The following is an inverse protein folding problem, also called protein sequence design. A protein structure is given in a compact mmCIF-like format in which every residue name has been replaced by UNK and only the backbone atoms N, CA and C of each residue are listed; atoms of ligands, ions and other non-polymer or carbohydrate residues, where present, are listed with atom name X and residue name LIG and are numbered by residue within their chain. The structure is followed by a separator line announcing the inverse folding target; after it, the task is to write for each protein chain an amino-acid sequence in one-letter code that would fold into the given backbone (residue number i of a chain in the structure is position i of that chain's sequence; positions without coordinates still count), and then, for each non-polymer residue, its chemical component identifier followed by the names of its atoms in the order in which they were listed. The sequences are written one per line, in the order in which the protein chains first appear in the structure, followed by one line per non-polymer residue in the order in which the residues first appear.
data_IF_608747247230
#
_entry.id   IF_608747247230
#
_cell.length_a   1.000
_cell.length_b   1.000
_cell.length_c   1.000
_cell.angle_alpha   90.00
_cell.angle_beta   90.00
_cell.angle_gamma   90.00
#
_symmetry.space_group_name_H-M   'P 1'
#
loop_
_entity.id
_entity.type
_entity.pdbx_description
1 polymer ?
#
# COMPACT_ATOMS: atom_id res chain seq x y z
N UNK A 1 -36.03 -68.03 -6.27
CA UNK A 1 -36.76 -66.79 -5.91
C UNK A 1 -36.66 -65.68 -5.34
N UNK A 2 -35.49 -65.23 -5.25
CA UNK A 2 -35.67 -63.88 -4.60
C UNK A 2 -34.86 -62.35 -5.10
N UNK A 3 -36.13 -61.43 -5.16
CA UNK A 3 -36.46 -60.02 -5.92
C UNK A 3 -35.60 -59.55 -5.25
N UNK A 4 -33.95 -59.19 -5.82
CA UNK A 4 -33.59 -57.66 -5.26
C UNK A 4 -34.18 -57.01 -5.25
N UNK A 5 -34.19 -55.81 -4.44
CA UNK A 5 -35.23 -54.23 -4.27
C UNK A 5 -34.29 -53.42 -4.81
N UNK A 6 -33.65 -52.60 -5.89
CA UNK A 6 -32.95 -51.53 -6.04
C UNK A 6 -34.13 -50.44 -5.48
N UNK A 7 -33.00 -49.64 -4.82
CA UNK A 7 -33.59 -48.13 -3.97
C UNK A 7 -32.75 -47.91 -4.55
N UNK A 8 -33.24 -46.60 -5.28
CA UNK A 8 -32.92 -45.42 -6.05
C UNK A 8 -32.69 -44.60 -5.00
N UNK A 9 -31.86 -43.95 -4.52
CA UNK A 9 -31.63 -42.77 -3.69
C UNK A 9 -31.58 -42.11 -4.98
N UNK A 10 -32.75 -40.76 -4.91
CA UNK A 10 -33.15 -39.74 -5.36
C UNK A 10 -32.14 -38.80 -4.61
N UNK A 11 -30.79 -37.84 -5.06
CA UNK A 11 -29.75 -37.39 -4.48
C UNK A 11 -30.93 -35.60 -5.03
N UNK A 12 -31.66 -35.20 -3.37
CA UNK A 12 -32.07 -34.12 -3.75
C UNK A 12 -30.89 -33.03 -4.30
N UNK A 13 -31.13 -32.49 -5.07
CA UNK A 13 -29.91 -31.14 -5.64
C UNK A 13 -30.51 -30.02 -4.86
N UNK A 14 -29.55 -30.13 -3.45
CA UNK A 14 -30.24 -28.65 -2.69
C UNK A 14 -29.70 -27.18 -3.76
N UNK A 15 -30.49 -27.00 -4.35
CA UNK A 15 -30.33 -25.56 -4.83
C UNK A 15 -29.56 -24.52 -4.08
N UNK A 16 -28.98 -24.44 -4.29
CA UNK A 16 -27.63 -23.18 -3.49
C UNK A 16 -29.14 -21.33 -3.59
N UNK A 17 -29.23 -21.31 -2.97
CA UNK A 17 -29.88 -19.44 -3.43
C UNK A 17 -29.38 -18.91 -3.53
N UNK A 18 -28.85 -18.27 -5.36
CA UNK A 18 -28.54 -17.71 -6.16
C UNK A 18 -29.03 -16.28 -6.26
N UNK A 19 -29.06 -15.84 -5.29
CA UNK A 19 -29.69 -14.47 -5.03
C UNK A 19 -29.03 -13.64 -4.97
N UNK A 20 -27.85 -13.41 -5.27
CA UNK A 20 -26.70 -12.05 -5.16
C UNK A 20 -27.45 -10.65 -6.39
N UNK A 21 -27.88 -10.16 -5.54
CA UNK A 21 -28.62 -8.91 -6.00
C UNK A 21 -27.90 -8.29 -7.73
N UNK A 22 -28.07 -7.96 -8.41
CA UNK A 22 -27.61 -6.96 -9.30
C UNK A 22 -27.32 -6.08 -8.89
N UNK A 23 -27.46 -5.04 -8.11
CA UNK A 23 -27.17 -4.48 -7.32
C UNK A 23 -25.50 -4.19 -6.89
N UNK A 24 -25.68 -5.57 -5.91
CA UNK A 24 -24.14 -5.59 -5.28
C UNK A 24 -23.29 -5.98 -6.66
N UNK A 25 -23.36 -7.05 -7.15
CA UNK A 25 -22.14 -6.99 -8.32
C UNK A 25 -21.92 -5.52 -9.05
N UNK A 26 -22.95 -5.02 -9.36
CA UNK A 26 -21.99 -3.59 -9.95
C UNK A 26 -21.27 -2.72 -9.11
N UNK A 27 -22.14 -2.52 -7.72
CA UNK A 27 -21.04 -1.65 -7.04
C UNK A 27 -19.80 -2.07 -6.69
N UNK A 28 -19.76 -3.56 -6.50
CA UNK A 28 -18.11 -4.20 -6.75
C UNK A 28 -17.49 -4.02 -7.81
N UNK A 29 -17.96 -4.02 -9.21
CA UNK A 29 -17.25 -3.93 -9.93
C UNK A 29 -16.67 -2.15 -10.40
N UNK A 30 -18.26 -1.67 -9.93
CA UNK A 30 -17.41 0.30 -9.82
C UNK A 30 -16.25 0.31 -8.97
N UNK A 31 -16.28 -0.09 -7.33
CA UNK A 31 -15.38 -0.15 -6.97
C UNK A 31 -14.20 -1.10 -7.60
N UNK A 32 -13.62 -1.73 -7.91
CA UNK A 32 -12.66 -2.18 -8.59
C UNK A 32 -12.16 -1.90 -10.07
N UNK A 33 -12.78 -1.39 -10.79
CA UNK A 33 -12.78 -0.38 -12.12
C UNK A 33 -11.99 0.69 -11.54
N UNK A 34 -12.89 1.49 -9.98
CA UNK A 34 -11.99 2.78 -9.74
C UNK A 34 -10.63 2.70 -8.92
N UNK A 35 -10.74 1.58 -8.49
CA UNK A 35 -9.25 1.05 -7.93
C UNK A 35 -8.08 0.96 -9.05
N UNK A 36 -8.53 0.59 -10.36
CA UNK A 36 -7.76 0.02 -11.35
C UNK A 36 -7.62 1.69 -12.39
N UNK A 37 -8.73 2.85 -12.52
CA UNK A 37 -8.44 3.62 -13.14
C UNK A 37 -6.83 4.15 -12.16
N UNK A 38 -6.71 4.10 -10.92
CA UNK A 38 -5.66 4.83 -10.30
C UNK A 38 -4.30 4.47 -10.70
N UNK A 39 -4.41 3.52 -11.61
CA UNK A 39 -2.79 2.66 -11.64
C UNK A 39 -2.32 3.52 -13.01
N UNK A 40 -1.88 5.11 -12.65
CA UNK A 40 -1.50 5.71 -14.08
C UNK A 40 0.16 5.51 -14.02
N UNK A 41 0.74 4.12 -14.95
CA UNK A 41 2.21 4.37 -14.76
C UNK A 41 2.70 5.23 -15.39
N UNK A 42 3.61 6.12 -15.07
CA UNK A 42 4.71 7.17 -14.69
C UNK A 42 5.38 6.21 -15.66
N UNK A 43 5.69 7.01 -17.29
CA UNK A 43 6.78 6.43 -18.08
C UNK A 43 8.23 6.39 -17.43
N UNK A 44 8.90 5.42 -17.13
CA UNK A 44 10.39 5.88 -16.58
C UNK A 44 11.33 5.86 -17.70
N UNK A 45 11.59 6.93 -17.65
CA UNK A 45 12.91 6.85 -18.18
C UNK A 45 14.14 5.36 -18.70
N UNK A 46 14.65 5.33 -19.16
CA UNK A 46 15.79 3.80 -19.85
C UNK A 46 16.39 3.90 -18.93
N UNK A 47 16.47 4.31 -17.20
CA UNK A 47 17.18 3.67 -16.08
C UNK A 47 16.46 2.76 -15.31
N UNK A 48 17.88 1.80 -15.36
CA UNK A 48 17.17 0.55 -13.88
C UNK A 48 16.69 1.01 -12.96
N UNK A 49 15.12 0.52 -12.59
CA UNK A 49 14.40 0.97 -11.62
C UNK A 49 14.18 -0.91 -10.68
N UNK A 50 14.69 -0.01 -9.34
CA UNK A 50 14.53 -1.56 -8.50
C UNK A 50 13.90 -1.39 -7.63
N UNK A 51 13.11 -2.26 -7.20
CA UNK A 51 12.06 -2.47 -6.23
C UNK A 51 12.49 -3.90 -5.34
N UNK A 52 12.81 -3.53 -4.09
CA UNK A 52 13.29 -4.77 -3.42
C UNK A 52 12.46 -5.23 -1.80
N UNK A 53 12.43 -6.08 -1.13
CA UNK A 53 11.50 -6.62 0.19
C UNK A 53 12.48 -7.12 0.72
N UNK A 54 12.91 -6.41 1.78
CA UNK A 54 13.75 -6.95 2.93
C UNK A 54 15.59 -6.89 3.01
N UNK A 55 15.62 -6.57 2.00
CA UNK A 55 17.61 -6.68 1.25
C UNK A 55 17.66 -4.71 1.19
N UNK A 56 19.21 -4.77 1.51
CA UNK A 56 19.63 -3.65 1.67
C UNK A 56 19.96 -3.43 0.12
N UNK A 57 19.51 -1.73 -0.49
CA UNK A 57 20.18 -1.59 -1.66
C UNK A 57 21.36 -0.86 -1.71
N UNK A 58 22.27 -1.30 -2.35
CA UNK A 58 23.61 -0.44 -2.35
C UNK A 58 24.00 0.18 -3.75
N UNK A 59 24.07 1.03 -4.08
CA UNK A 59 24.23 1.97 -5.09
C UNK A 59 25.61 2.04 -5.41
N UNK A 60 26.53 1.59 -6.32
CA UNK A 60 27.95 2.26 -6.33
C UNK A 60 27.99 3.46 -6.92
N UNK A 61 29.64 4.09 -6.57
CA UNK A 61 29.68 5.16 -7.00
C UNK A 61 29.79 5.89 -8.63
N UNK A 62 30.06 4.63 -9.43
CA UNK A 62 30.20 4.86 -10.95
C UNK A 62 28.13 4.31 -11.74
N UNK A 63 27.35 4.02 -10.73
CA UNK A 63 26.24 3.60 -11.41
C UNK A 63 25.11 4.63 -11.09
N UNK A 64 24.24 4.45 -12.41
CA UNK A 64 23.25 5.59 -12.25
C UNK A 64 22.03 4.43 -12.40
N UNK A 65 21.17 4.93 -11.50
CA UNK A 65 19.91 3.78 -11.41
C UNK A 65 18.62 4.71 -11.57
N UNK A 66 17.05 4.10 -11.90
CA UNK A 66 15.92 5.35 -11.64
C UNK A 66 15.35 5.02 -10.73
N UNK A 67 14.29 5.03 -10.57
CA UNK A 67 13.41 5.10 -9.43
C UNK A 67 13.76 3.48 -8.40
N UNK A 68 13.84 4.18 -7.08
CA UNK A 68 14.01 2.73 -5.91
C UNK A 68 12.77 2.81 -5.22
N UNK A 69 12.69 1.52 -4.57
CA UNK A 69 11.70 1.36 -3.60
C UNK A 69 11.79 0.83 -3.09
N UNK A 70 11.82 0.37 -1.80
CA UNK A 70 12.65 -0.56 -0.70
C UNK A 70 11.10 -0.60 0.56
N UNK A 71 11.04 -1.76 0.65
CA UNK A 71 10.31 -2.05 1.73
C UNK A 71 10.88 -3.22 2.62
N UNK A 72 11.10 -2.42 4.17
CA UNK A 72 11.78 -3.55 4.98
C UNK A 72 13.18 -3.08 5.08
N UNK A 73 13.44 -2.47 4.35
CA UNK A 73 15.46 -2.43 3.95
C UNK A 73 15.67 -0.67 3.89
N UNK A 74 17.20 -0.89 4.10
CA UNK A 74 18.25 0.23 3.97
C UNK A 74 18.66 0.62 2.45
N UNK A 75 18.61 1.96 2.07
CA UNK A 75 18.97 2.38 0.84
C UNK A 75 20.55 3.46 1.14
N UNK A 76 21.49 2.91 0.04
CA UNK A 76 23.00 3.37 0.45
C UNK A 76 22.86 3.90 -1.11
N UNK A 77 23.78 4.85 -1.25
CA UNK A 77 23.62 5.87 -2.90
C UNK A 77 24.79 6.08 -2.04
N UNK A 78 25.85 5.88 -3.50
CA UNK A 78 27.45 6.42 -3.41
C UNK A 78 27.20 6.81 -4.94
N UNK A 79 26.25 6.43 -5.82
CA UNK A 79 26.58 6.98 -7.48
C UNK A 79 25.18 8.11 -7.44
N UNK A 80 24.56 7.59 -8.30
CA UNK A 80 23.69 8.92 -9.31
C UNK A 80 22.33 8.28 -9.35
N UNK A 81 20.75 8.85 -8.70
CA UNK A 81 20.05 8.27 -8.61
C UNK A 81 18.79 9.14 -9.45
N UNK A 82 18.41 8.63 -10.86
CA UNK A 82 17.87 9.96 -11.36
C UNK A 82 16.03 10.01 -11.71
N UNK A 83 15.56 9.13 -10.93
CA UNK A 83 14.58 9.16 -10.26
C UNK A 83 13.92 9.39 -8.73
N UNK A 84 12.79 8.71 -8.36
CA UNK A 84 12.04 8.75 -6.83
C UNK A 84 13.04 7.41 -6.08
N UNK A 85 13.52 7.74 -4.40
CA UNK A 85 14.06 6.80 -3.66
C UNK A 85 12.28 7.16 -2.48
N UNK A 86 11.61 5.87 -2.78
CA UNK A 86 10.62 5.69 -1.87
C UNK A 86 11.02 4.34 -0.68
N UNK A 87 10.99 4.60 0.50
CA UNK A 87 11.55 3.72 1.67
C UNK A 87 9.89 3.48 2.75
N UNK A 88 9.98 2.67 2.76
CA UNK A 88 9.22 1.74 3.99
C UNK A 88 9.78 0.79 5.10
N UNK A 89 10.11 1.59 6.29
CA UNK A 89 10.41 0.92 7.39
C UNK A 89 11.87 0.50 6.84
N UNK A 90 12.86 1.74 6.33
CA UNK A 90 14.34 1.53 6.42
C UNK A 90 15.13 2.81 6.53
N UNK A 91 16.18 2.90 6.13
CA UNK A 91 16.82 4.01 6.24
C UNK A 91 17.17 4.19 4.87
N UNK A 92 17.69 5.59 4.60
CA UNK A 92 18.04 5.99 2.88
C UNK A 92 19.84 7.07 3.69
N UNK A 93 20.61 6.05 3.18
CA UNK A 93 21.95 7.03 3.15
C UNK A 93 22.55 7.85 2.30
N UNK A 94 22.40 8.53 1.79
CA UNK A 94 23.17 9.59 1.06
C UNK A 94 24.63 9.86 1.18
N UNK A 95 25.70 9.07 0.23
CA UNK A 95 26.70 8.93 0.94
C UNK A 95 27.59 10.38 0.20
N UNK A 96 28.62 10.67 0.32
CA UNK A 96 29.42 12.08 0.08
C UNK A 96 29.36 11.83 -1.58
N UNK A 97 29.36 13.23 -1.86
CA UNK A 97 29.18 13.40 -3.42
C UNK A 97 28.30 13.02 -4.32
N UNK A 98 26.98 12.17 -3.95
CA UNK A 98 26.58 11.60 -4.54
C UNK A 98 25.43 12.34 -5.01
N UNK A 99 24.66 12.14 -5.99
CA UNK A 99 23.51 12.59 -6.57
C UNK A 99 22.24 12.15 -6.40
N UNK A 100 20.86 12.55 -5.79
CA UNK A 100 19.68 12.05 -6.33
C UNK A 100 19.02 13.25 -7.06
N UNK A 101 18.29 12.83 -7.57
CA UNK A 101 17.67 13.80 -9.01
C UNK A 101 15.95 13.32 -8.92
N UNK A 102 15.21 13.98 -7.88
CA UNK A 102 14.21 13.36 -7.72
C UNK A 102 13.60 13.63 -6.36
N UNK A 103 12.49 12.92 -5.76
CA UNK A 103 12.03 13.27 -4.70
C UNK A 103 12.20 11.84 -3.68
N UNK A 104 12.72 12.59 -2.59
CA UNK A 104 13.08 11.13 -1.54
C UNK A 104 12.19 10.76 -0.46
N UNK A 105 11.10 10.15 -0.54
CA UNK A 105 10.12 9.85 0.32
C UNK A 105 10.06 8.40 1.47
N UNK A 106 10.36 8.69 2.81
CA UNK A 106 10.95 8.07 3.78
C UNK A 106 9.57 7.84 4.48
N UNK A 107 9.47 6.20 4.76
CA UNK A 107 8.28 6.31 5.93
C UNK A 107 8.90 5.07 7.18
N UNK A 108 8.54 5.52 8.27
CA UNK A 108 9.14 5.15 9.66
C UNK A 108 10.61 4.87 9.17
N UNK A 109 11.34 5.89 9.05
CA UNK A 109 12.97 5.54 8.50
C UNK A 109 13.79 6.92 8.93
N UNK A 110 15.00 7.29 8.93
CA UNK A 110 16.22 7.96 8.99
C UNK A 110 16.39 8.07 7.44
N UNK A 111 16.38 9.93 7.25
CA UNK A 111 17.62 9.94 5.85
C UNK A 111 18.94 10.62 6.56
N UNK A 112 20.22 10.25 6.36
CA UNK A 112 21.26 11.02 6.31
C UNK A 112 21.76 10.87 4.75
N UNK A 113 22.03 12.51 4.88
CA UNK A 113 22.82 12.68 4.07
C UNK A 113 24.43 13.67 4.38
N UNK A 114 25.54 12.82 3.61
CA UNK A 114 26.74 12.89 3.76
C UNK A 114 26.86 14.40 3.22
N UNK A 115 28.41 14.41 3.61
CA UNK A 115 29.13 16.10 3.10
C UNK A 115 29.37 15.96 1.52
N UNK A 116 28.86 16.99 0.62
CA UNK A 116 28.57 17.00 -0.39
C UNK A 116 28.07 16.29 -1.34
N UNK A 117 26.38 15.27 -0.44
CA UNK A 117 25.15 15.56 -1.20
C UNK A 117 24.60 16.09 -1.51
N UNK A 118 23.92 15.80 -2.74
CA UNK A 118 23.21 16.23 -3.95
C UNK A 118 22.04 16.01 -3.69
N UNK A 119 20.40 17.05 -2.92
CA UNK A 119 19.18 15.97 -3.56
C UNK A 119 18.93 17.41 -4.29
N UNK A 120 18.46 17.02 -5.57
CA UNK A 120 17.51 18.00 -6.42
C UNK A 120 15.66 17.26 -6.42
N UNK A 121 15.60 17.77 -5.67
CA UNK A 121 13.53 17.35 -5.45
C UNK A 121 13.51 17.46 -3.80
N UNK A 122 12.28 16.94 -3.87
CA UNK A 122 11.85 17.50 -2.85
C UNK A 122 11.82 16.15 -1.59
N UNK A 123 12.14 16.28 -0.20
CA UNK A 123 12.31 14.99 0.47
C UNK A 123 11.19 15.37 2.24
N UNK A 124 10.85 14.07 2.04
CA UNK A 124 9.80 13.90 3.00
C UNK A 124 9.74 12.79 4.00
N UNK A 125 10.05 13.00 5.20
CA UNK A 125 10.23 11.44 6.45
C UNK A 125 8.77 12.00 6.95
N UNK A 126 8.21 10.83 7.05
CA UNK A 126 7.13 10.40 8.06
C UNK A 126 7.88 9.82 9.52
N UNK A 127 7.87 10.05 10.35
CA UNK A 127 7.98 9.23 11.61
C UNK A 127 9.48 8.57 11.64
N UNK A 128 10.15 9.87 11.06
CA UNK A 128 11.64 9.76 11.00
C UNK A 128 12.49 10.72 11.25
N UNK A 129 13.41 10.70 11.13
CA UNK A 129 14.27 11.92 11.54
C UNK A 129 15.45 12.07 10.33
N UNK A 130 15.88 13.64 10.15
CA UNK A 130 16.76 13.98 9.18
C UNK A 130 18.12 14.28 9.63
N UNK A 131 18.76 14.07 9.12
CA UNK A 131 20.02 14.44 9.74
C UNK A 131 21.33 14.99 8.36
N UNK A 132 21.32 16.06 7.79
CA UNK A 132 21.89 16.57 7.19
C UNK A 132 23.05 16.80 7.36
N UNK A 133 24.11 16.81 6.56
CA UNK A 133 25.28 17.49 6.93
C UNK A 133 25.89 18.94 6.64
N UNK A 134 26.42 19.73 6.88
CA UNK A 134 26.48 21.16 6.30
C UNK A 134 26.86 21.56 5.21
N UNK A 135 27.80 20.69 4.03
CA UNK A 135 27.72 20.54 3.54
C UNK A 135 27.06 19.84 2.28
N UNK A 136 25.88 18.97 2.60
CA UNK A 136 25.30 18.81 1.57
C UNK A 136 23.92 19.42 1.22
N UNK A 137 23.48 19.87 0.01
CA UNK A 137 22.70 20.30 -1.04
C UNK A 137 21.77 19.98 -0.79
N UNK A 138 20.29 20.54 -0.91
CA UNK A 138 18.93 20.38 -0.87
C UNK A 138 18.30 21.43 -2.13
N UNK A 139 17.91 21.08 -3.35
CA UNK A 139 17.12 21.94 -4.23
C UNK A 139 15.95 21.66 -4.18
N UNK A 140 15.20 21.74 -2.46
CA UNK A 140 13.82 21.31 -3.06
C UNK A 140 13.21 21.83 -1.85
N UNK A 141 12.14 21.17 -1.21
CA UNK A 141 11.29 21.53 0.32
C UNK A 141 11.68 20.46 0.86
N UNK A 142 11.81 20.94 2.25
CA UNK A 142 11.93 19.15 3.39
C UNK A 142 10.99 19.22 3.91
N UNK A 143 10.09 18.56 4.02
CA UNK A 143 9.00 18.16 5.01
C UNK A 143 9.21 17.05 6.02
N UNK A 144 9.49 17.57 7.47
CA UNK A 144 9.45 16.21 7.94
C UNK A 144 8.18 16.04 9.21
N UNK A 145 7.36 15.10 8.91
CA UNK A 145 6.68 15.06 9.84
C UNK A 145 6.86 14.23 10.94
N UNK A 146 7.40 14.55 12.17
CA UNK A 146 8.37 13.92 12.94
C UNK A 146 7.01 13.82 14.12
N UNK A 147 6.39 12.21 14.52
CA UNK A 147 5.54 12.17 15.56
C UNK A 147 4.90 10.82 15.30
N UNK A 148 5.37 9.31 15.97
CA UNK A 148 4.75 8.09 15.51
C UNK A 148 3.10 7.90 15.73
N UNK A 149 2.82 9.16 16.20
CA UNK A 149 1.70 9.05 16.28
C UNK A 149 0.48 9.71 15.46
N UNK A 150 0.89 10.51 14.68
CA UNK A 150 0.39 10.79 13.34
C UNK A 150 0.14 9.47 12.32
N UNK A 151 1.12 8.50 12.14
CA UNK A 151 1.15 7.46 11.04
C UNK A 151 -0.09 6.74 11.83
N UNK A 152 -0.40 6.21 12.77
CA UNK A 152 -0.60 5.17 13.33
C UNK A 152 -2.43 5.65 12.63
N UNK A 153 -2.96 6.74 12.93
CA UNK A 153 -4.36 7.13 12.39
C UNK A 153 -4.36 7.38 10.79
N UNK A 154 -3.42 7.70 10.19
CA UNK A 154 -3.42 7.70 9.16
C UNK A 154 -3.63 6.51 7.78
N UNK A 155 -2.68 5.68 8.50
CA UNK A 155 -2.93 4.55 8.12
C UNK A 155 -4.27 3.42 8.44
N UNK A 156 -3.88 3.52 9.62
CA UNK A 156 -5.65 2.82 10.53
C UNK A 156 -6.76 3.02 9.93
N UNK A 157 -6.79 4.55 9.95
CA UNK A 157 -8.17 5.14 9.16
C UNK A 157 -8.93 4.27 7.70
N UNK A 158 -7.95 3.97 6.95
CA UNK A 158 -8.99 3.15 5.98
C UNK A 158 -9.47 2.21 6.73
N UNK A 159 -8.77 1.44 7.07
CA UNK A 159 -8.94 0.17 7.30
C UNK A 159 -10.10 0.29 8.13
N UNK A 160 -10.58 1.20 9.35
CA UNK A 160 -11.20 1.29 10.52
C UNK A 160 -12.33 1.71 9.19
N UNK A 161 -12.56 2.36 8.34
CA UNK A 161 -13.61 2.78 8.15
C UNK A 161 -14.30 1.70 6.88
N UNK A 162 -13.40 1.00 6.27
CA UNK A 162 -14.08 -0.27 5.45
C UNK A 162 -14.10 -1.22 6.45
N UNK A 163 -13.74 -1.34 7.83
CA UNK A 163 -14.60 -2.50 8.69
C UNK A 163 -16.00 -2.09 9.16
N UNK A 164 -15.59 -0.46 9.76
CA UNK A 164 -17.21 -0.11 9.99
C UNK A 164 -18.32 -0.05 8.77
N UNK A 165 -17.71 0.15 7.93
CA UNK A 165 -18.66 -0.20 6.47
C UNK A 165 -19.24 -1.42 6.29
N UNK A 166 -18.55 -2.62 6.67
CA UNK A 166 -18.99 -3.94 6.27
C UNK A 166 -19.95 -3.78 7.71
N UNK A 167 -19.78 -4.16 8.70
CA UNK A 167 -19.98 -4.20 9.72
C UNK A 167 -21.61 -3.71 9.96
N UNK A 168 -21.91 -2.19 8.96
CA UNK A 168 -23.00 -1.74 9.17
C UNK A 168 -23.91 -2.19 7.84
N UNK A 169 -23.25 -2.91 6.89
CA UNK A 169 -23.88 -3.75 5.67
C UNK A 169 -24.48 -4.65 6.53
N UNK A 170 -23.48 -5.82 7.07
CA UNK A 170 -24.12 -6.97 7.79
C UNK A 170 -25.33 -6.20 8.88
N UNK A 171 -25.18 -5.09 9.58
CA UNK A 171 -26.05 -5.27 10.55
C UNK A 171 -27.71 -4.61 9.48
N UNK A 172 -27.37 -3.93 8.51
CA UNK A 172 -28.45 -3.31 7.73
C UNK A 172 -29.46 -4.65 7.45
N UNK A 173 -28.65 -5.69 6.69
CA UNK A 173 -29.01 -6.82 6.15
C UNK A 173 -29.74 -8.02 7.32
N UNK A 174 -29.21 -7.57 8.47
CA UNK A 174 -29.40 -8.35 9.92
C UNK A 174 -30.97 -8.35 10.05
N UNK A 175 -30.70 -6.31 9.80
CA UNK A 175 -32.01 -5.48 10.45
C UNK A 175 -33.57 -5.91 9.47
N UNK A 176 -32.79 -5.94 8.30
CA UNK A 176 -33.88 -6.19 7.18
C UNK A 176 -34.68 -8.21 7.22
N UNK A 177 -33.35 -8.71 8.02
CA UNK A 177 -34.16 -10.59 7.86
C UNK A 177 -35.20 -10.52 9.00
N UNK A 178 -34.96 -9.69 10.08
CA UNK A 178 -35.80 -10.11 11.30
C UNK A 178 -37.53 -9.85 10.81
N UNK A 179 -37.76 -11.47 10.59
CA UNK A 179 -39.28 -11.65 10.36
C UNK A 179 -39.78 -10.90 11.72
N UNK A 180 -41.26 -10.09 11.31
CA UNK A 180 -42.36 -9.75 12.29
C UNK A 180 -42.69 -11.25 12.90
N UNK A 181 -42.64 -11.43 14.12
CA UNK A 181 -43.40 -12.39 14.78
C UNK A 181 -44.59 -12.44 15.14
N UNK A 182 -44.95 -13.24 14.25
CA UNK A 182 -46.68 -13.62 14.73
C UNK A 182 -47.17 -13.39 15.54
N UNK A 183 -48.03 -11.99 15.57
CA UNK A 183 -49.18 -11.92 16.69
C UNK A 183 -49.68 -13.14 17.08
N UNK A 184 -49.52 -13.80 18.13
CA UNK A 184 -50.94 -14.62 18.61
C UNK A 184 -51.43 -14.20 19.87
N UNK A 185 -52.60 -14.23 18.54
CA UNK A 185 -53.77 -13.96 18.85
C UNK A 185 -54.28 -15.05 20.22
N UNK A 186 -54.57 -14.68 21.87
CA UNK A 186 -55.54 -15.44 22.52
C UNK A 186 -56.94 -15.05 22.32
#
# INVERSE_FOLDING_TARGET
MSKVRSSSQSWSRRSFPRTWSPKLTTVFCAVVLFCLAFSTSASAKDNPSYTQLGHNISIGPNEQVGELTCFGCSIRVRGQVAGDVTTFGGSVVVEDQSQVVGEITTFAGDIRLGPGAKVSGDVTVFGGRMRRDPEASISGDVTTMGGRHWFVPIVLAPFLFVGLLVAFVIWLVQRMRRPSAPAVAA
#
